data_IF_366508944239
#
_entry.id   IF_366508944239
#
_cell.length_a   1.000
_cell.length_b   1.000
_cell.length_c   1.000
_cell.angle_alpha   90.00
_cell.angle_beta   90.00
_cell.angle_gamma   90.00
#
_symmetry.space_group_name_H-M   'P 1'
#
loop_
_entity.id
_entity.type
_entity.pdbx_description
1 polymer ?
#
# COMPACT_ATOMS: atom_id res chain seq x y z
N UNK A 1 2.24 9.48 -4.31
CA UNK A 1 3.19 8.32 -4.10
C UNK A 1 3.65 8.04 -5.97
N UNK A 2 3.05 8.14 -6.95
CA UNK A 2 3.48 7.66 -8.15
C UNK A 2 4.41 9.00 -8.58
N UNK A 3 4.46 9.85 -8.50
CA UNK A 3 5.14 11.10 -8.59
C UNK A 3 6.89 11.05 -8.25
N UNK A 4 6.59 10.76 -6.62
CA UNK A 4 7.54 10.09 -5.82
C UNK A 4 8.67 8.49 -6.61
N UNK A 5 7.91 7.64 -6.93
CA UNK A 5 8.51 6.46 -7.46
C UNK A 5 9.00 7.16 -8.65
N UNK A 6 8.40 7.81 -9.80
CA UNK A 6 8.99 8.35 -10.71
C UNK A 6 10.36 9.12 -10.83
N UNK A 7 10.44 10.00 -9.60
CA UNK A 7 11.43 10.56 -9.54
C UNK A 7 12.64 9.85 -8.61
N UNK A 8 12.32 9.39 -7.83
CA UNK A 8 12.99 8.15 -7.27
C UNK A 8 13.86 7.11 -8.18
N UNK A 9 12.74 6.41 -9.22
CA UNK A 9 13.84 5.76 -10.19
C UNK A 9 14.62 6.61 -11.45
N UNK A 10 14.32 7.89 -11.65
CA UNK A 10 14.73 8.84 -12.34
C UNK A 10 16.12 8.91 -11.74
N UNK A 11 16.02 9.40 -10.53
CA UNK A 11 17.23 9.53 -9.27
C UNK A 11 17.89 8.16 -8.95
N UNK A 12 17.43 7.52 -9.56
CA UNK A 12 18.74 5.80 -8.93
C UNK A 12 18.33 5.56 -7.47
N UNK A 13 17.36 6.89 -6.66
CA UNK A 13 16.94 6.49 -5.39
C UNK A 13 16.35 5.28 -4.97
N UNK A 14 16.83 4.14 -4.00
CA UNK A 14 15.88 3.11 -3.53
C UNK A 14 14.72 3.81 -2.67
N UNK A 15 13.06 3.40 -3.10
CA UNK A 15 12.38 3.47 -2.46
C UNK A 15 10.88 2.55 -1.95
N UNK A 16 10.67 2.55 -0.56
CA UNK A 16 9.58 1.72 -0.78
C UNK A 16 8.38 2.75 -0.15
N UNK A 17 7.02 2.08 -0.81
CA UNK A 17 5.25 2.51 -0.42
C UNK A 17 4.72 1.53 0.45
N UNK A 18 3.87 2.18 1.37
CA UNK A 18 2.81 1.45 1.71
C UNK A 18 1.47 1.51 1.03
N UNK A 19 0.61 0.19 1.19
CA UNK A 19 -0.52 0.47 0.00
C UNK A 19 -1.74 0.39 1.14
N UNK A 20 -2.56 0.13 0.86
CA UNK A 20 -3.87 0.29 1.67
C UNK A 20 -3.87 -0.62 2.74
N UNK A 21 -4.23 -0.02 3.83
CA UNK A 21 -4.28 -0.46 5.50
C UNK A 21 -5.66 -0.18 6.16
N UNK A 22 -6.48 0.24 5.15
CA UNK A 22 -7.97 0.89 5.79
C UNK A 22 -8.51 -0.46 5.85
N UNK A 23 -9.92 -0.63 6.42
CA UNK A 23 -10.94 -1.36 6.58
C UNK A 23 -10.05 -3.34 7.12
N UNK A 24 -9.02 -3.01 7.55
CA UNK A 24 -8.33 -4.01 7.85
C UNK A 24 -7.93 -4.25 9.18
N UNK A 25 -7.93 -5.72 9.79
CA UNK A 25 -7.73 -5.61 11.20
C UNK A 25 -6.32 -6.73 11.55
N UNK A 26 -6.10 -7.34 10.40
CA UNK A 26 -5.47 -8.16 10.89
C UNK A 26 -3.38 -7.83 10.39
N UNK A 27 -2.70 -7.50 11.36
CA UNK A 27 -1.63 -6.38 11.37
C UNK A 27 -0.70 -7.29 10.64
N UNK A 28 -0.68 -9.17 10.71
CA UNK A 28 0.37 -10.42 10.88
C UNK A 28 0.23 -10.67 9.24
N UNK A 29 -0.79 -10.05 8.67
CA UNK A 29 -1.14 -10.25 6.92
C UNK A 29 -0.23 -9.77 5.86
N UNK A 30 0.61 -8.06 6.70
CA UNK A 30 1.26 -7.54 5.60
C UNK A 30 2.75 -8.26 5.50
N UNK A 31 2.81 -8.15 4.16
CA UNK A 31 4.20 -8.58 3.40
C UNK A 31 5.10 -7.50 2.40
N UNK A 32 6.14 -7.43 2.69
CA UNK A 32 7.25 -6.50 1.77
C UNK A 32 7.25 -7.49 0.17
N UNK A 33 6.87 -6.44 -0.73
CA UNK A 33 6.88 -7.26 -2.15
C UNK A 33 7.11 -5.86 -3.59
N UNK A 34 7.61 -6.47 -4.50
CA UNK A 34 7.57 -5.68 -5.62
C UNK A 34 5.54 -5.49 -6.07
N UNK A 35 5.63 -4.33 -6.27
CA UNK A 35 4.32 -3.79 -6.73
C UNK A 35 3.44 -4.83 -7.49
N UNK A 36 4.44 -5.49 -8.31
CA UNK A 36 3.90 -6.19 -9.50
C UNK A 36 3.12 -8.00 -8.97
N UNK A 37 3.84 -8.04 -7.69
CA UNK A 37 3.16 -9.24 -7.16
C UNK A 37 2.13 -9.09 -6.54
N UNK A 38 1.80 -7.73 -6.30
CA UNK A 38 0.12 -7.50 -4.95
C UNK A 38 -0.79 -8.18 -5.33
N UNK A 39 -1.71 -8.93 -4.18
CA UNK A 39 -2.55 -9.22 -4.59
C UNK A 39 -3.85 -8.36 -3.31
N UNK A 40 -4.91 -8.78 -3.47
CA UNK A 40 -6.15 -8.23 -2.89
C UNK A 40 -6.22 -6.82 -2.18
N UNK A 41 -5.25 -6.36 -2.48
CA UNK A 41 -5.31 -4.86 -2.20
C UNK A 41 -5.94 -4.12 -3.11
N UNK A 42 -7.14 -3.26 -3.29
CA UNK A 42 -7.27 -2.12 -4.38
C UNK A 42 -6.57 -0.81 -4.48
N UNK A 43 -5.89 -0.52 -3.54
CA UNK A 43 -4.96 0.86 -4.00
C UNK A 43 -3.49 -0.45 -4.82
N UNK A 44 -2.82 -1.30 -4.60
CA UNK A 44 -2.01 -1.49 -4.72
C UNK A 44 -2.17 -2.30 -6.18
N UNK A 45 -3.53 -2.39 -7.12
CA UNK A 45 -3.85 -2.84 -7.77
C UNK A 45 -4.33 -1.71 -8.98
N UNK A 46 -4.37 -0.36 -8.71
CA UNK A 46 -4.05 0.94 -8.92
C UNK A 46 -2.66 1.68 -9.58
N UNK A 47 -2.05 1.16 -8.08
CA UNK A 47 -0.71 1.72 -8.56
C UNK A 47 -0.12 0.53 -9.18
N UNK A 48 -0.18 -0.69 -9.45
CA UNK A 48 0.26 -1.36 -10.48
C UNK A 48 0.09 -1.13 -11.78
N UNK A 49 -1.55 -0.55 -12.29
CA UNK A 49 -1.56 -0.41 -13.48
C UNK A 49 -0.86 1.10 -14.01
N UNK A 50 -0.64 2.32 -13.03
CA UNK A 50 -0.38 3.60 -13.09
C UNK A 50 1.05 3.61 -13.12
N UNK A 51 2.07 2.55 -12.43
CA UNK A 51 3.38 2.05 -12.48
C UNK A 51 3.88 1.94 -13.97
N UNK A 52 2.92 0.29 -14.49
CA UNK A 52 3.37 0.19 -16.01
C UNK A 52 3.17 1.51 -17.16
N UNK A 53 1.64 2.37 -17.07
CA UNK A 53 1.62 3.56 -17.56
C UNK A 53 2.53 3.96 -17.72
N UNK A 54 3.11 4.72 -16.29
CA UNK A 54 4.66 5.94 -16.53
C UNK A 54 5.96 5.08 -16.45
N UNK A 55 6.31 3.74 -17.01
CA UNK A 55 7.64 3.23 -17.11
C UNK A 55 7.92 2.63 -15.69
N UNK A 56 7.39 2.82 -14.63
CA UNK A 56 8.18 2.56 -13.59
C UNK A 56 8.17 0.92 -13.21
N UNK A 57 9.66 0.97 -13.54
CA UNK A 57 10.10 -1.05 -13.84
C UNK A 57 9.79 -1.95 -12.20
N UNK A 58 10.28 -1.04 -11.10
CA UNK A 58 10.10 -1.92 -9.98
C UNK A 58 9.59 -0.75 -8.57
N UNK A 59 8.96 -1.12 -8.01
CA UNK A 59 8.44 -0.51 -6.83
C UNK A 59 8.29 -1.36 -5.46
N UNK A 60 9.34 -1.18 -4.68
CA UNK A 60 9.09 -2.10 -3.18
C UNK A 60 7.79 -1.80 -2.45
N UNK A 61 7.32 -2.42 -1.53
CA UNK A 61 6.13 -1.87 -1.36
C UNK A 61 5.68 -2.82 0.03
N UNK A 62 5.38 -2.55 0.95
CA UNK A 62 4.34 -3.45 1.94
C UNK A 62 3.25 -2.91 1.69
N UNK A 63 2.57 -4.45 1.45
CA UNK A 63 0.72 -4.71 1.26
C UNK A 63 0.25 -5.73 2.37
N UNK A 64 -1.08 -5.72 2.65
CA UNK A 64 -1.92 -6.89 3.23
C UNK A 64 -2.56 -7.78 2.67
N UNK A 65 -2.76 -9.32 2.61
CA UNK A 65 -3.14 -9.86 1.67
C UNK A 65 -4.93 -10.52 2.44
N UNK A 66 -4.63 -9.30 3.62
CA UNK A 66 -6.26 -9.24 4.32
C UNK A 66 -6.84 -8.60 3.34
N UNK A 67 -8.25 -9.25 3.29
CA UNK A 67 -9.35 -9.05 1.99
C UNK A 67 -9.94 -7.66 3.05
N UNK A 68 -10.02 -6.35 2.31
CA UNK A 68 -10.67 -5.50 3.07
C UNK A 68 -11.72 -5.99 3.17
N UNK A 69 -12.76 -5.51 4.80
CA UNK A 69 -13.85 -5.27 5.12
C UNK A 69 -14.71 -4.34 4.19
N UNK A 70 -16.30 -4.51 3.96
CA UNK A 70 -17.07 -3.72 3.77
C UNK A 70 -17.41 -2.43 4.45
N UNK A 71 -17.48 -1.74 4.90
CA UNK A 71 -17.79 -0.44 5.69
C UNK A 71 -19.58 -1.05 6.23
N UNK A 72 -19.78 -0.48 7.80
CA UNK A 72 -21.06 -1.53 7.68
C UNK A 72 -22.29 -0.43 7.64
N UNK A 73 -21.86 0.94 7.04
CA UNK A 73 -22.42 2.01 6.88
C UNK A 73 -23.92 1.98 5.86
N UNK A 74 -25.61 2.57 6.11
CA UNK A 74 -26.24 2.44 5.22
C UNK A 74 -25.92 3.92 4.54
N UNK A 75 -26.04 4.23 2.88
CA UNK A 75 -26.57 5.00 2.20
C UNK A 75 -26.50 6.28 2.93
N UNK A 76 -25.64 7.64 2.91
CA UNK A 76 -26.57 8.59 3.21
C UNK A 76 -27.22 8.93 1.76
N UNK A 77 -28.68 8.37 2.01
CA UNK A 77 -29.42 9.15 1.30
C UNK A 77 -29.60 10.26 0.23
N UNK A 78 -28.64 11.46 0.97
CA UNK A 78 -28.36 12.58 0.31
C UNK A 78 -27.41 12.86 -0.80
N UNK A 79 -26.54 12.04 -1.21
CA UNK A 79 -26.29 12.49 -2.75
C UNK A 79 -25.69 11.23 -3.16
N UNK A 80 -26.11 11.50 -4.50
CA UNK A 80 -26.25 10.30 -5.51
C UNK A 80 -24.88 9.81 -6.03
N UNK A 81 -23.67 10.10 -4.89
CA UNK A 81 -22.14 9.71 -5.51
C UNK A 81 -22.04 8.51 -4.23
N UNK A 82 -21.84 7.62 -4.05
CA UNK A 82 -21.63 6.71 -2.89
C UNK A 82 -20.01 6.76 -2.74
N UNK A 83 -19.52 7.86 -1.64
CA UNK A 83 -17.72 7.11 -1.80
C UNK A 83 -18.06 6.52 -0.09
N UNK A 84 -17.90 5.18 -0.34
CA UNK A 84 -17.85 4.53 1.04
C UNK A 84 -16.33 5.04 2.01
N UNK A 85 -16.29 5.62 2.72
CA UNK A 85 -15.40 6.06 3.50
C UNK A 85 -14.80 5.02 4.77
N UNK A 86 -13.24 5.01 4.08
CA UNK A 86 -12.54 3.36 4.55
C UNK A 86 -12.75 3.76 6.46
N UNK A 87 -12.87 3.00 7.08
CA UNK A 87 -12.55 3.04 8.53
C UNK A 87 -10.90 2.85 8.34
N UNK A 88 -10.43 3.00 9.63
CA UNK A 88 -8.93 2.18 10.25
C UNK A 88 -9.11 2.09 11.70
N UNK A 89 -8.15 1.21 11.53
CA UNK A 89 -7.80 1.20 13.22
C UNK A 89 -6.29 1.73 13.52
N UNK A 90 -5.73 1.95 14.74
CA UNK A 90 -4.53 2.13 15.07
C UNK A 90 -3.32 1.03 14.91
N UNK A 91 -3.63 0.02 14.86
CA UNK A 91 -3.00 -1.10 14.78
C UNK A 91 -1.76 -1.97 13.76
N UNK A 92 -2.99 -1.42 12.65
CA UNK A 92 -2.63 -1.98 11.33
C UNK A 92 -1.85 -1.08 10.71
N UNK A 93 -2.13 0.07 10.36
CA UNK A 93 -1.32 1.27 9.86
C UNK A 93 -0.28 1.51 10.63
N UNK A 94 0.17 1.13 12.00
CA UNK A 94 1.51 1.57 12.70
C UNK A 94 1.98 0.56 12.28
N UNK A 95 1.53 -0.57 12.36
CA UNK A 95 2.54 -2.42 12.00
C UNK A 95 3.25 -2.13 10.30
N UNK A 96 2.27 -1.79 9.33
CA UNK A 96 2.62 -1.30 8.22
C UNK A 96 4.04 -0.32 7.99
N UNK A 97 3.90 0.44 9.22
CA UNK A 97 5.04 1.51 9.18
C UNK A 97 6.02 1.39 9.59
N UNK A 98 6.15 0.00 10.69
CA UNK A 98 7.06 -0.63 11.56
C UNK A 98 7.97 -1.36 10.63
N UNK A 99 6.90 -2.44 9.74
CA UNK A 99 8.04 -3.20 8.84
C UNK A 99 8.24 -2.58 7.75
N UNK A 100 8.18 -1.34 7.24
CA UNK A 100 8.67 -0.35 5.96
C UNK A 100 9.98 0.31 6.68
N UNK A 101 10.24 0.34 8.30
CA UNK A 101 11.65 1.03 8.84
C UNK A 101 11.99 -0.29 9.15
N UNK A 102 11.67 -1.32 9.57
CA UNK A 102 12.64 -2.64 9.02
C UNK A 102 13.37 -2.52 7.88
N UNK A 103 12.43 -3.30 7.00
CA UNK A 103 12.80 -3.25 5.28
C UNK A 103 13.80 -2.66 5.30
N UNK A 104 13.87 -1.09 5.58
CA UNK A 104 14.44 0.37 5.17
C UNK A 104 16.24 -0.32 5.82
N UNK A 105 16.17 -0.36 6.83
CA UNK A 105 17.09 -0.52 7.80
C UNK A 105 17.76 -1.66 7.01
N UNK A 106 17.05 -2.84 7.19
CA UNK A 106 18.07 -4.16 6.40
C UNK A 106 18.37 -3.78 4.95
N UNK A 107 17.86 -3.03 3.99
CA UNK A 107 18.52 -2.74 3.02
C UNK A 107 19.70 -1.76 3.10
N UNK A 108 19.75 -0.88 4.08
CA UNK A 108 21.03 -0.10 4.31
C UNK A 108 21.59 -0.92 5.24
N UNK A 109 21.79 -1.89 6.04
CA UNK A 109 23.13 -2.90 6.48
C UNK A 109 23.18 -3.81 5.77
N UNK A 110 22.93 -4.17 4.26
CA UNK A 110 22.92 -5.49 3.47
C UNK A 110 22.75 -6.51 4.04
N UNK A 111 21.31 -6.57 5.06
CA UNK A 111 20.54 -7.70 6.20
C UNK A 111 19.72 -8.10 5.21
N UNK A 112 19.24 -9.59 4.53
CA UNK A 112 18.27 -10.09 4.23
C UNK A 112 17.62 -10.58 4.88
#
# INVERSE_FOLDING_TARGET
KLELAQRAQAAGTPIISSMGAGNKLDPTAFEVADISKTSVCPLARVMRIECRKRGIKKLKVVYSKEQARKPLGKPSESSGVRKDIPASNAFVPSVAGLIIAGEVIKDLCDVK
#
